data_IF_271135860567
#
_entry.id   IF_271135860567
#
_cell.length_a   1.000
_cell.length_b   1.000
_cell.length_c   1.000
_cell.angle_alpha   90.00
_cell.angle_beta   90.00
_cell.angle_gamma   90.00
#
_symmetry.space_group_name_H-M   'P 1'
#
loop_
_entity.id
_entity.type
_entity.pdbx_description
1 polymer ?
#
# COMPACT_ATOMS: atom_id res chain seq x y z
N UNK A 1 -33.74 16.01 -24.59
CA UNK A 1 -33.11 14.59 -24.43
C UNK A 1 -31.35 13.75 -24.80
N UNK A 2 -30.52 14.95 -25.49
CA UNK A 2 -29.86 14.53 -25.62
C UNK A 2 -28.56 15.23 -24.67
N UNK A 3 -28.92 16.64 -24.28
CA UNK A 3 -28.58 17.31 -22.96
C UNK A 3 -28.58 16.13 -21.58
N UNK A 4 -29.61 15.41 -21.08
CA UNK A 4 -29.66 14.96 -20.28
C UNK A 4 -28.35 13.61 -20.37
N UNK A 5 -28.64 13.06 -21.58
CA UNK A 5 -27.90 11.70 -21.45
C UNK A 5 -26.17 11.97 -21.36
N UNK A 6 -26.13 13.14 -22.07
CA UNK A 6 -24.26 13.95 -21.61
C UNK A 6 -24.53 14.27 -20.20
N UNK A 7 -25.34 14.59 -19.68
CA UNK A 7 -24.82 15.51 -18.45
C UNK A 7 -24.91 13.70 -17.45
N UNK A 8 -25.65 12.81 -17.75
CA UNK A 8 -25.85 11.57 -16.96
C UNK A 8 -24.26 10.27 -17.05
N UNK A 9 -23.25 10.87 -18.53
CA UNK A 9 -22.12 10.36 -18.62
C UNK A 9 -21.10 11.09 -17.87
N UNK A 10 -21.46 12.63 -17.98
CA UNK A 10 -21.09 13.31 -16.94
C UNK A 10 -20.74 13.01 -15.79
N UNK A 11 -21.64 13.08 -15.02
CA UNK A 11 -21.98 12.59 -13.80
C UNK A 11 -21.43 11.22 -13.75
N UNK A 12 -20.98 10.20 -14.26
CA UNK A 12 -20.40 9.10 -14.15
C UNK A 12 -18.88 9.24 -14.34
N UNK A 13 -18.92 9.90 -15.04
CA UNK A 13 -17.11 10.26 -14.78
C UNK A 13 -17.02 11.05 -13.72
N UNK A 14 -17.78 11.95 -13.26
CA UNK A 14 -17.24 13.03 -12.35
C UNK A 14 -17.52 12.26 -10.92
N UNK A 15 -18.08 10.55 -11.00
CA UNK A 15 -18.00 9.85 -9.60
C UNK A 15 -16.49 9.31 -10.13
N UNK A 16 -16.52 8.67 -11.11
CA UNK A 16 -15.12 7.51 -11.29
C UNK A 16 -14.52 8.65 -10.64
N UNK A 17 -13.88 10.01 -11.14
CA UNK A 17 -12.97 10.55 -10.99
C UNK A 17 -12.67 10.97 -9.64
N UNK A 18 -13.99 11.26 -8.44
CA UNK A 18 -14.14 10.93 -7.08
C UNK A 18 -13.33 10.08 -6.82
N UNK A 19 -13.92 8.61 -7.64
CA UNK A 19 -13.20 7.73 -6.53
C UNK A 19 -12.16 7.27 -6.81
N UNK A 20 -11.23 7.47 -7.99
CA UNK A 20 -9.86 6.94 -8.71
C UNK A 20 -9.34 8.37 -8.01
N UNK A 21 -9.33 9.59 -7.25
CA UNK A 21 -9.06 10.43 -6.04
C UNK A 21 -8.89 9.94 -4.99
N UNK A 22 -10.09 9.53 -4.53
CA UNK A 22 -10.09 9.27 -3.16
C UNK A 22 -10.79 9.95 -2.05
N UNK A 23 -9.93 9.95 -0.84
CA UNK A 23 -10.09 10.87 0.30
C UNK A 23 -11.21 11.38 0.74
N UNK A 24 -11.24 12.48 2.08
CA UNK A 24 -12.39 12.32 2.58
C UNK A 24 -13.53 12.94 2.43
N UNK A 25 -14.50 12.80 2.52
CA UNK A 25 -15.74 13.10 2.02
C UNK A 25 -15.65 14.95 2.16
N UNK A 26 -15.25 15.27 2.70
CA UNK A 26 -15.19 16.83 3.16
C UNK A 26 -14.26 17.30 1.40
N UNK A 27 -13.09 16.55 1.40
CA UNK A 27 -12.31 17.05 0.06
C UNK A 27 -13.09 16.38 -1.32
N UNK A 28 -13.92 15.65 -0.99
CA UNK A 28 -14.42 15.65 -2.41
C UNK A 28 -15.69 16.86 -2.25
N UNK A 29 -16.05 16.73 -1.25
CA UNK A 29 -17.26 18.22 -1.21
C UNK A 29 -16.15 19.46 -1.90
N UNK A 30 -15.40 19.98 -1.45
CA UNK A 30 -14.55 20.74 -1.71
C UNK A 30 -14.15 21.15 -3.48
N UNK A 31 -14.45 19.68 -3.76
CA UNK A 31 -13.83 19.46 -5.38
C UNK A 31 -15.24 19.64 -6.17
N UNK A 32 -15.99 19.39 -5.39
CA UNK A 32 -17.88 18.99 -6.50
C UNK A 32 -17.88 20.46 -5.93
N UNK A 33 -17.93 21.70 -4.89
CA UNK A 33 -18.32 22.97 -5.03
C UNK A 33 -17.20 24.03 -5.94
N UNK A 34 -16.13 23.41 -6.11
CA UNK A 34 -14.98 24.00 -7.08
C UNK A 34 -15.50 23.94 -8.77
N UNK A 35 -15.48 22.38 -8.93
CA UNK A 35 -16.43 21.70 -10.27
C UNK A 35 -18.03 23.16 -10.40
N UNK A 36 -18.31 22.99 -9.60
CA UNK A 36 -19.86 23.45 -9.26
C UNK A 36 -19.75 24.80 -9.53
N UNK A 37 -18.84 25.84 -9.02
CA UNK A 37 -18.46 27.08 -9.38
C UNK A 37 -17.74 27.66 -10.78
N UNK A 38 -17.01 26.52 -11.33
CA UNK A 38 -16.15 27.23 -12.47
C UNK A 38 -18.07 26.60 -13.29
N UNK A 39 -18.27 26.04 -13.02
CA UNK A 39 -19.75 25.19 -14.26
C UNK A 39 -20.77 26.82 -14.31
N UNK A 40 -21.28 27.08 -12.90
CA UNK A 40 -22.11 28.46 -13.10
C UNK A 40 -21.24 29.43 -13.61
N UNK A 41 -19.81 29.71 -13.47
CA UNK A 41 -19.20 30.34 -14.36
C UNK A 41 -19.09 30.36 -15.81
N UNK A 42 -19.01 29.45 -16.12
CA UNK A 42 -19.01 28.99 -18.07
C UNK A 42 -20.63 29.35 -18.65
N UNK A 43 -21.61 29.00 -17.30
CA UNK A 43 -23.09 28.83 -18.08
C UNK A 43 -23.91 30.42 -17.49
N UNK A 44 -22.98 31.59 -17.14
CA UNK A 44 -23.00 32.59 -16.52
C UNK A 44 -24.15 33.23 -17.30
N UNK A 45 -23.52 33.84 -18.65
CA UNK A 45 -25.10 34.59 -19.48
C UNK A 45 -26.11 33.40 -19.48
N UNK A 46 -26.47 31.99 -19.52
CA UNK A 46 -27.56 31.12 -19.65
C UNK A 46 -28.23 31.46 -18.44
N UNK A 47 -27.84 31.12 -17.34
CA UNK A 47 -28.10 31.32 -15.61
C UNK A 47 -28.75 32.49 -15.49
N UNK A 48 -28.52 33.60 -15.75
CA UNK A 48 -28.57 35.09 -15.72
C UNK A 48 -28.08 35.50 -13.79
N UNK A 49 -28.67 36.23 -13.32
CA UNK A 49 -28.54 37.02 -11.56
C UNK A 49 -28.65 36.06 -10.51
N UNK A 50 -29.90 34.90 -11.11
CA UNK A 50 -30.28 33.86 -9.94
C UNK A 50 -29.14 32.35 -9.90
N UNK A 51 -28.63 32.65 -8.84
CA UNK A 51 -27.53 31.42 -8.68
C UNK A 51 -28.13 30.12 -8.26
N UNK A 52 -29.27 29.95 -8.34
CA UNK A 52 -29.94 28.38 -8.50
C UNK A 52 -30.28 28.32 -10.24
N UNK A 53 -30.25 27.46 -10.73
CA UNK A 53 -30.76 26.81 -11.72
C UNK A 53 -32.00 26.18 -11.68
N UNK A 54 -32.75 26.57 -12.56
CA UNK A 54 -34.14 25.71 -12.78
C UNK A 54 -33.76 24.41 -13.09
N UNK A 55 -34.19 23.25 -12.60
CA UNK A 55 -33.89 21.86 -12.72
C UNK A 55 -34.04 21.59 -14.44
N UNK A 56 -35.31 22.34 -15.49
CA UNK A 56 -34.92 22.45 -16.98
C UNK A 56 -33.61 23.01 -17.14
N UNK A 57 -33.01 23.81 -16.88
CA UNK A 57 -32.15 24.76 -17.40
C UNK A 57 -30.96 24.37 -17.76
N UNK A 58 -29.97 23.47 -16.94
CA UNK A 58 -28.62 23.36 -17.19
C UNK A 58 -28.37 21.75 -16.75
N UNK A 59 -28.68 20.93 -17.21
CA UNK A 59 -28.78 19.67 -16.54
C UNK A 59 -27.21 18.70 -16.12
N UNK A 60 -26.17 19.45 -16.30
CA UNK A 60 -24.81 19.37 -15.59
C UNK A 60 -24.76 19.58 -14.69
N UNK A 61 -25.01 21.32 -14.35
CA UNK A 61 -24.76 22.18 -12.75
C UNK A 61 -25.73 21.48 -11.41
N UNK A 62 -27.42 20.72 -12.00
CA UNK A 62 -28.12 20.43 -11.20
C UNK A 62 -27.63 19.49 -10.74
N UNK A 63 -26.69 18.04 -11.64
CA UNK A 63 -26.26 16.89 -10.88
C UNK A 63 -25.02 17.07 -10.30
N UNK A 64 -24.07 18.51 -10.41
CA UNK A 64 -23.04 18.79 -9.40
C UNK A 64 -23.46 18.98 -8.54
N UNK A 65 -24.29 20.10 -7.89
CA UNK A 65 -25.19 20.60 -7.42
C UNK A 65 -25.80 19.51 -5.86
N UNK A 66 -26.23 18.47 -6.57
CA UNK A 66 -27.03 17.13 -6.01
C UNK A 66 -26.28 16.33 -5.62
N UNK A 67 -25.09 16.47 -6.33
CA UNK A 67 -23.39 15.39 -6.26
C UNK A 67 -23.17 16.22 -4.73
N UNK A 68 -22.75 17.46 -4.63
CA UNK A 68 -22.11 18.33 -4.11
C UNK A 68 -23.18 17.99 -2.65
N UNK A 69 -24.56 18.51 -2.17
CA UNK A 69 -25.07 18.04 -1.27
C UNK A 69 -25.31 16.98 -0.49
N UNK A 70 -25.12 15.55 -1.19
CA UNK A 70 -25.20 14.57 -1.56
C UNK A 70 -23.74 14.02 -0.23
N UNK A 71 -22.82 14.61 -0.98
CA UNK A 71 -21.53 14.65 -0.26
C UNK A 71 -21.36 15.03 0.92
N UNK A 72 -21.56 16.42 1.26
CA UNK A 72 -21.74 17.15 2.12
C UNK A 72 -22.79 16.81 3.78
N UNK A 73 -23.47 16.02 3.69
CA UNK A 73 -24.31 16.01 3.97
C UNK A 73 -23.82 14.50 3.87
N UNK A 74 -22.90 13.37 3.42
CA UNK A 74 -22.34 12.57 3.66
C UNK A 74 -20.85 13.01 4.48
N UNK A 75 -20.51 14.14 4.49
CA UNK A 75 -19.27 14.48 5.37
C UNK A 75 -20.01 15.49 7.33
N UNK A 76 -21.04 15.42 7.12
CA UNK A 76 -21.10 16.17 8.25
C UNK A 76 -21.39 14.73 9.62
N UNK A 77 -21.88 13.64 8.72
CA UNK A 77 -22.25 12.48 9.07
C UNK A 77 -20.38 11.53 9.30
N UNK A 78 -19.57 12.49 8.93
CA UNK A 78 -18.42 11.55 9.59
C UNK A 78 -18.21 12.04 10.47
N UNK A 79 -17.31 11.16 11.83
CA UNK A 79 -16.79 11.37 13.00
C UNK A 79 -15.75 12.50 12.77
N UNK A 80 -15.44 13.06 13.84
CA UNK A 80 -14.43 13.77 13.81
C UNK A 80 -12.81 13.30 13.95
N UNK A 81 -12.30 13.53 13.20
CA UNK A 81 -11.05 13.11 12.33
C UNK A 81 -10.05 12.97 13.20
N UNK A 82 -10.14 11.65 14.09
CA UNK A 82 -9.56 11.32 15.22
C UNK A 82 -7.47 12.06 15.30
N UNK A 83 -6.80 12.87 16.37
CA UNK A 83 -5.51 13.34 16.50
C UNK A 83 -4.75 12.03 15.31
N UNK A 84 -3.53 12.58 15.14
CA UNK A 84 -2.41 11.92 14.78
C UNK A 84 -1.88 11.09 15.79
N UNK A 85 -1.89 11.73 17.09
CA UNK A 85 -0.91 10.64 18.22
C UNK A 85 -1.94 9.41 18.61
N UNK A 86 -3.83 9.87 18.34
CA UNK A 86 -4.79 8.64 18.34
C UNK A 86 -4.47 7.82 17.73
N UNK A 87 -4.00 7.97 16.59
CA UNK A 87 -3.56 6.79 15.23
C UNK A 87 -2.31 6.84 14.72
N UNK A 88 -1.32 6.47 15.69
CA UNK A 88 0.11 6.70 15.37
C UNK A 88 0.39 5.67 16.44
N UNK A 89 1.71 4.82 15.92
CA UNK A 89 2.12 3.85 17.17
C UNK A 89 3.80 4.33 16.93
N UNK A 90 4.68 3.92 17.52
CA UNK A 90 6.35 3.77 17.66
C UNK A 90 6.41 3.16 16.53
N UNK A 91 7.60 3.40 15.85
CA UNK A 91 7.74 2.31 14.48
C UNK A 91 8.28 1.19 14.69
N UNK A 92 8.71 0.86 16.42
CA UNK A 92 8.97 -0.54 16.95
C UNK A 92 7.77 -0.99 16.86
N UNK A 93 6.54 -0.67 17.41
CA UNK A 93 5.15 -1.25 17.24
C UNK A 93 5.11 -1.95 16.24
N UNK A 94 5.51 -0.99 14.89
CA UNK A 94 4.95 -1.65 13.33
C UNK A 94 5.76 -3.16 13.06
N UNK A 95 6.95 -2.91 13.52
CA UNK A 95 8.03 -4.11 13.54
C UNK A 95 7.46 -5.22 14.10
N UNK A 96 7.05 -5.15 15.59
CA UNK A 96 6.66 -6.16 16.41
C UNK A 96 5.25 -6.66 15.73
N UNK A 97 4.38 -5.83 15.15
CA UNK A 97 3.12 -5.92 15.00
C UNK A 97 3.09 -7.00 13.47
N UNK A 98 4.91 -7.03 12.72
CA UNK A 98 5.11 -7.67 11.42
C UNK A 98 5.34 -8.93 12.37
N UNK A 99 6.14 -9.31 13.11
CA UNK A 99 6.89 -10.29 13.77
C UNK A 99 5.39 -11.17 14.45
N UNK A 100 4.57 -10.95 15.11
CA UNK A 100 3.44 -11.14 15.30
C UNK A 100 2.73 -11.88 14.24
N UNK A 101 2.28 -10.96 13.14
CA UNK A 101 2.00 -12.21 12.02
C UNK A 101 2.88 -12.67 11.01
N UNK A 102 4.06 -12.78 10.94
CA UNK A 102 4.69 -13.64 10.67
C UNK A 102 4.65 -15.05 11.78
N UNK A 103 4.28 -14.92 12.91
CA UNK A 103 4.42 -16.30 14.00
C UNK A 103 2.78 -16.85 13.80
N UNK A 104 2.01 -16.21 13.39
CA UNK A 104 0.95 -16.61 12.88
C UNK A 104 0.72 -16.83 11.50
N UNK A 105 1.77 -16.12 10.72
CA UNK A 105 1.41 -17.62 9.46
C UNK A 105 2.33 -18.63 9.47
N UNK A 106 3.20 -18.91 10.13
CA UNK A 106 3.94 -20.20 10.39
C UNK A 106 3.58 -20.93 11.44
N UNK A 107 2.14 -20.86 12.18
CA UNK A 107 1.39 -21.34 12.84
C UNK A 107 0.70 -22.58 12.01
N UNK A 108 0.94 -23.58 11.84
CA UNK A 108 0.22 -25.07 11.16
C UNK A 108 -0.80 -25.44 11.84
N UNK A 109 -0.95 -25.57 13.32
CA UNK A 109 -1.22 -25.91 13.82
C UNK A 109 -2.69 -25.38 14.72
N UNK A 110 -3.25 -25.86 15.08
CA UNK A 110 -4.54 -24.96 16.26
C UNK A 110 -4.37 -26.15 17.70
N UNK A 111 -4.51 -25.24 18.89
CA UNK A 111 -4.46 -26.20 20.27
C UNK A 111 -6.06 -25.30 20.34
N UNK A 112 -7.10 -26.07 21.00
CA UNK A 112 -8.16 -26.43 21.34
C UNK A 112 -8.01 -27.22 22.48
N UNK A 113 -8.70 -26.51 23.92
CA UNK A 113 -8.75 -27.05 25.04
C UNK A 113 -10.26 -27.73 25.09
N UNK A 114 -10.21 -28.79 25.12
CA UNK A 114 -11.86 -29.14 25.44
C UNK A 114 -12.06 -29.19 26.82
N UNK A 115 -13.28 -29.79 27.07
CA UNK A 115 -13.60 -29.61 28.74
C UNK A 115 -13.10 -30.71 29.57
N UNK A 116 -12.00 -31.52 29.30
CA UNK A 116 -11.35 -31.90 29.95
C UNK A 116 -10.15 -31.75 29.61
N UNK A 117 -8.39 -32.06 30.46
CA UNK A 117 -7.53 -31.12 30.48
C UNK A 117 -6.55 -31.85 29.27
N UNK A 118 -6.95 -32.10 28.00
CA UNK A 118 -6.25 -32.82 26.95
C UNK A 118 -6.47 -31.88 26.26
N UNK A 119 -5.16 -31.22 25.29
CA UNK A 119 -4.77 -30.19 23.96
C UNK A 119 -5.35 -30.77 22.89
N UNK A 120 -6.14 -30.56 21.95
CA UNK A 120 -6.26 -31.38 21.21
C UNK A 120 -5.77 -30.57 19.79
N UNK A 121 -4.89 -31.37 18.99
CA UNK A 121 -3.65 -30.30 17.71
C UNK A 121 -4.47 -30.78 16.38
N UNK A 122 -5.06 -29.79 15.76
CA UNK A 122 -5.64 -30.05 14.61
C UNK A 122 -5.10 -29.25 13.67
N UNK A 123 -4.61 -29.69 12.31
CA UNK A 123 -4.33 -29.23 11.24
C UNK A 123 -5.28 -28.11 10.78
N UNK A 124 -4.52 -26.85 10.75
CA UNK A 124 -5.15 -25.24 10.24
C UNK A 124 -5.44 -25.80 8.43
N UNK A 125 -6.87 -25.02 8.13
CA UNK A 125 -7.35 -24.98 7.04
C UNK A 125 -6.14 -24.26 5.88
N UNK A 126 -5.96 -24.88 4.25
CA UNK A 126 -4.90 -24.14 3.93
C UNK A 126 -5.29 -22.61 3.52
N UNK A 127 -6.69 -22.57 3.64
CA UNK A 127 -7.07 -21.40 3.27
C UNK A 127 -7.20 -20.17 3.97
N UNK A 128 -7.08 -20.36 5.80
CA UNK A 128 -6.73 -19.81 7.10
C UNK A 128 -5.21 -19.60 7.03
N UNK A 129 -4.12 -20.58 6.73
CA UNK A 129 -2.73 -20.36 6.27
C UNK A 129 -2.54 -19.63 5.24
N UNK A 130 -3.07 -19.57 4.08
CA UNK A 130 -2.82 -18.61 2.63
C UNK A 130 -3.42 -16.80 3.48
N UNK A 131 -4.43 -17.00 4.34
CA UNK A 131 -5.14 -15.49 4.52
C UNK A 131 -3.89 -15.19 5.72
N UNK A 132 -3.31 -15.80 6.06
CA UNK A 132 -2.44 -15.29 7.69
C UNK A 132 -1.16 -14.77 6.97
N UNK A 133 -1.37 -15.70 6.05
CA UNK A 133 0.62 -15.63 5.21
C UNK A 133 -0.32 -13.99 4.23
N UNK A 134 -1.21 -13.74 3.78
CA UNK A 134 -1.52 -12.46 3.10
C UNK A 134 -1.73 -11.48 3.82
N UNK A 135 -2.08 -11.61 4.93
CA UNK A 135 -1.98 -10.37 6.20
C UNK A 135 -0.76 -10.13 6.35
N UNK A 136 0.46 -11.00 6.90
CA UNK A 136 1.41 -10.79 6.80
C UNK A 136 2.08 -10.38 5.62
N UNK A 137 1.53 -10.32 5.04
CA UNK A 137 2.77 -9.73 3.80
C UNK A 137 2.16 -8.63 3.35
N UNK A 138 0.28 -8.05 3.76
CA UNK A 138 0.32 -6.96 3.69
C UNK A 138 0.50 -5.90 4.55
N UNK A 139 1.16 -6.29 5.67
CA UNK A 139 1.48 -5.30 6.64
C UNK A 139 3.15 -5.36 6.83
N UNK A 140 3.64 -6.62 6.32
CA UNK A 140 5.46 -6.32 5.84
C UNK A 140 5.97 -5.94 4.70
N UNK A 141 5.76 -5.48 3.69
CA UNK A 141 5.96 -4.94 2.54
C UNK A 141 5.75 -3.16 3.15
N UNK A 142 4.84 -2.61 3.32
CA UNK A 142 4.98 -1.38 3.71
C UNK A 142 5.40 -0.88 5.29
N UNK A 143 5.46 -2.12 5.95
CA UNK A 143 6.10 -1.83 7.54
C UNK A 143 7.75 -1.88 7.22
N UNK A 144 8.09 -2.95 6.28
CA UNK A 144 9.61 -3.17 6.40
C UNK A 144 10.50 -3.04 5.59
N UNK A 145 10.03 -2.35 4.10
CA UNK A 145 10.50 -2.63 3.08
C UNK A 145 10.98 -0.71 3.02
N UNK A 146 10.27 -0.34 2.86
CA UNK A 146 9.64 1.25 3.12
C UNK A 146 8.39 1.85 3.29
N UNK A 147 7.70 2.77 4.19
CA UNK A 147 6.53 2.67 3.33
C UNK A 147 6.44 4.10 2.87
N UNK A 148 6.37 3.59 0.92
CA UNK A 148 5.61 4.10 0.05
C UNK A 148 4.36 4.40 -0.16
N UNK A 149 3.40 5.38 -0.71
CA UNK A 149 2.07 5.54 -1.00
C UNK A 149 1.25 4.15 -1.13
N UNK A 150 0.22 4.54 -0.25
CA UNK A 150 -0.58 3.24 -0.06
C UNK A 150 -0.72 2.16 -1.40
N UNK A 151 -1.14 3.17 -1.98
CA UNK A 151 -1.72 3.11 -3.49
C UNK A 151 -0.60 1.80 -4.08
N UNK A 152 0.97 1.89 -3.84
CA UNK A 152 2.00 1.08 -4.26
C UNK A 152 1.41 -0.68 -3.86
N UNK A 153 1.06 -0.75 -2.73
CA UNK A 153 0.85 -2.04 -2.56
C UNK A 153 -0.57 -2.39 -2.35
N UNK A 154 -1.42 -2.12 -2.55
CA UNK A 154 -2.65 -2.72 -3.06
C UNK A 154 -3.13 -2.78 -4.29
N UNK A 155 -2.30 -2.07 -5.61
CA UNK A 155 -2.41 -2.51 -6.68
C UNK A 155 -1.29 -2.76 -7.67
N UNK A 156 -0.40 -3.37 -6.39
CA UNK A 156 0.52 -4.39 -6.65
C UNK A 156 0.26 -5.44 -7.84
N UNK A 157 0.92 -5.70 -8.64
CA UNK A 157 0.39 -6.72 -9.53
C UNK A 157 1.66 -7.20 -10.25
N UNK A 158 2.09 -8.64 -10.43
CA UNK A 158 2.83 -9.31 -10.35
C UNK A 158 3.09 -9.23 -11.78
N UNK A 159 4.31 -9.10 -12.66
CA UNK A 159 4.91 -9.12 -14.12
C UNK A 159 4.70 -7.54 -14.13
N UNK A 160 4.11 -6.10 -13.75
CA UNK A 160 4.19 -5.56 -14.06
C UNK A 160 4.34 -4.52 -13.47
N UNK A 161 3.84 -4.43 -11.87
CA UNK A 161 4.41 -3.84 -10.88
C UNK A 161 5.29 -4.36 -9.74
N UNK A 162 5.45 -5.30 -9.72
CA UNK A 162 6.06 -6.51 -9.07
C UNK A 162 7.05 -7.66 -10.11
N UNK A 163 8.03 -6.78 -9.51
CA UNK A 163 9.19 -7.76 -10.68
C UNK A 163 9.60 -8.69 -9.59
N UNK A 164 10.18 -10.06 -10.13
CA UNK A 164 11.20 -10.80 -10.11
C UNK A 164 12.63 -11.06 -10.79
N UNK A 165 13.31 -11.32 -10.47
CA UNK A 165 14.45 -11.39 -11.35
C UNK A 165 15.91 -10.74 -10.64
N UNK A 166 16.92 -10.06 -11.73
CA UNK A 166 18.44 -9.68 -11.39
C UNK A 166 18.64 -8.29 -11.65
N UNK A 167 19.06 -7.31 -11.53
CA UNK A 167 19.49 -6.21 -12.13
C UNK A 167 21.17 -6.76 -12.04
N UNK A 168 21.55 -6.59 -13.92
CA UNK A 168 22.70 -6.95 -14.45
C UNK A 168 23.11 -5.96 -15.62
N UNK A 169 24.06 -4.97 -14.95
CA UNK A 169 24.78 -4.40 -16.15
C UNK A 169 23.66 -2.86 -16.23
N UNK A 170 22.75 -2.80 -15.49
CA UNK A 170 21.99 -1.43 -15.60
C UNK A 170 20.85 -1.94 -16.11
N UNK A 171 20.63 -3.31 -16.87
CA UNK A 171 19.53 -4.05 -16.96
C UNK A 171 18.74 -5.12 -16.37
N UNK A 172 17.41 -4.74 -15.91
CA UNK A 172 16.90 -6.19 -15.31
C UNK A 172 16.35 -7.08 -16.25
N UNK A 173 16.75 -8.10 -16.01
CA UNK A 173 16.54 -9.57 -16.41
C UNK A 173 15.32 -10.43 -15.20
N UNK A 174 14.14 -10.31 -15.91
CA UNK A 174 13.34 -11.56 -15.01
C UNK A 174 13.92 -12.37 -15.61
N UNK A 175 12.87 -13.06 -14.48
CA UNK A 175 12.83 -14.85 -13.94
C UNK A 175 13.16 -15.81 -15.19
N UNK A 176 11.99 -15.64 -16.23
CA UNK A 176 12.33 -16.11 -17.44
C UNK A 176 13.33 -15.82 -17.92
N UNK A 177 13.78 -15.11 -18.25
CA UNK A 177 15.40 -14.49 -19.33
C UNK A 177 16.37 -15.01 -18.07
N UNK A 178 16.13 -15.03 -16.74
CA UNK A 178 17.36 -15.60 -15.94
C UNK A 178 17.35 -17.18 -16.53
N UNK A 179 16.95 -18.34 -17.02
CA UNK A 179 16.88 -19.13 -17.20
C UNK A 179 17.57 -19.73 -18.39
N UNK A 180 18.41 -19.89 -18.32
CA UNK A 180 19.55 -19.98 -19.44
C UNK A 180 20.90 -18.60 -19.68
N UNK A 181 20.68 -18.15 -18.93
CA UNK A 181 22.05 -17.34 -18.30
C UNK A 181 23.26 -17.52 -17.35
N UNK A 182 24.34 -17.17 -18.34
CA UNK A 182 25.61 -18.02 -16.97
C UNK A 182 25.80 -17.07 -16.37
N UNK A 183 25.39 -16.11 -15.77
CA UNK A 183 25.73 -15.35 -15.21
C UNK A 183 24.29 -14.89 -13.73
N UNK A 184 23.69 -16.21 -13.90
CA UNK A 184 22.49 -16.63 -13.01
C UNK A 184 23.40 -17.52 -12.20
N UNK A 185 23.35 -17.11 -10.68
CA UNK A 185 23.97 -17.93 -9.73
C UNK A 185 22.53 -18.90 -8.69
N UNK A 186 21.59 -18.84 -9.34
CA UNK A 186 20.27 -19.24 -8.31
C UNK A 186 19.70 -18.22 -7.79
N UNK A 187 20.34 -17.58 -7.58
CA UNK A 187 19.57 -16.08 -6.32
C UNK A 187 18.39 -15.85 -7.44
N UNK A 188 17.90 -14.93 -6.79
CA UNK A 188 16.12 -13.96 -7.37
C UNK A 188 16.09 -13.26 -6.63
N UNK A 189 15.98 -11.69 -6.94
CA UNK A 189 15.36 -10.47 -6.20
C UNK A 189 14.12 -10.08 -6.76
N UNK A 190 13.36 -9.49 -6.08
CA UNK A 190 11.96 -9.21 -5.72
C UNK A 190 12.39 -7.68 -5.94
N UNK A 191 11.52 -6.47 -7.04
CA UNK A 191 11.21 -5.43 -7.12
C UNK A 191 9.94 -4.60 -7.29
N UNK A 192 9.82 -3.64 -6.61
CA UNK A 192 8.92 -2.17 -6.69
C UNK A 192 8.72 -1.68 -8.07
N UNK A 193 8.34 -1.80 -9.28
CA UNK A 193 8.48 -0.61 -10.17
C UNK A 193 7.48 -0.01 -10.78
N UNK A 194 7.57 1.04 -10.89
CA UNK A 194 6.52 2.06 -11.16
C UNK A 194 7.11 3.06 -12.55
N UNK A 195 5.64 2.61 -13.68
CA UNK A 195 6.19 3.71 -14.74
C UNK A 195 5.55 5.12 -14.55
N UNK A 196 5.67 5.54 -15.56
CA UNK A 196 5.04 7.11 -15.88
C UNK A 196 3.50 7.23 -15.29
N UNK A 197 2.45 6.67 -15.84
CA UNK A 197 1.83 6.46 -15.32
C UNK A 197 0.82 5.85 -13.85
N UNK A 198 1.91 4.63 -13.32
CA UNK A 198 1.66 4.61 -11.50
C UNK A 198 2.32 5.78 -10.95
N UNK A 199 2.71 6.95 -11.57
CA UNK A 199 3.11 7.89 -10.47
C UNK A 199 2.17 9.14 -10.77
N UNK A 200 1.88 9.83 -8.94
CA UNK A 200 0.93 10.59 -9.22
C UNK A 200 1.35 12.33 -9.97
N UNK A 201 2.45 12.72 -10.33
CA UNK A 201 3.33 13.76 -10.79
C UNK A 201 3.31 13.22 -12.52
N UNK A 202 2.77 12.12 -13.13
CA UNK A 202 2.88 11.88 -14.68
C UNK A 202 3.86 12.98 -14.92
N UNK A 203 3.81 14.57 -15.11
CA UNK A 203 4.40 15.71 -15.88
C UNK A 203 5.72 15.80 -15.20
N UNK A 204 5.95 16.00 -13.80
CA UNK A 204 7.46 16.59 -13.72
C UNK A 204 8.13 15.33 -12.93
N UNK A 205 7.98 14.33 -13.71
CA UNK A 205 9.00 12.96 -13.20
C UNK A 205 10.24 13.59 -13.66
N UNK A 206 11.75 13.42 -13.53
CA UNK A 206 12.88 13.22 -13.56
C UNK A 206 13.00 11.95 -15.30
N UNK A 207 13.88 12.54 -15.92
CA UNK A 207 13.86 12.47 -17.22
C UNK A 207 14.23 10.67 -17.42
N UNK A 208 14.71 10.30 -16.85
CA UNK A 208 15.25 9.10 -16.07
C UNK A 208 14.08 7.64 -15.85
N UNK A 209 12.90 8.13 -15.26
CA UNK A 209 11.92 8.09 -14.62
C UNK A 209 10.94 7.57 -15.97
N UNK A 210 10.82 8.78 -16.82
CA UNK A 210 10.19 8.36 -17.83
C UNK A 210 11.12 7.26 -18.58
N UNK A 211 11.93 7.30 -19.14
CA UNK A 211 12.77 6.42 -19.94
C UNK A 211 12.94 4.74 -18.91
N UNK A 212 13.08 4.59 -17.66
CA UNK A 212 13.29 3.37 -17.15
C UNK A 212 12.19 2.97 -16.22
N UNK A 213 11.13 4.04 -15.91
CA UNK A 213 10.55 3.89 -14.62
C UNK A 213 11.32 3.89 -12.85
N UNK A 214 10.51 4.23 -12.16
CA UNK A 214 11.06 3.88 -11.10
C UNK A 214 11.23 2.60 -10.41
N UNK A 215 12.42 2.25 -9.98
CA UNK A 215 12.97 0.96 -9.31
C UNK A 215 13.04 1.19 -8.06
N UNK A 216 12.68 0.07 -7.09
CA UNK A 216 13.44 -0.12 -5.96
C UNK A 216 13.10 -1.50 -5.08
N UNK A 217 14.43 -2.36 -4.87
CA UNK A 217 14.62 -3.60 -4.34
C UNK A 217 13.89 -3.72 -3.67
N UNK A 218 13.57 -4.88 -3.01
CA UNK A 218 12.81 -5.21 -2.09
C UNK A 218 13.69 -5.95 -1.10
N UNK A 219 14.40 -5.03 0.33
CA UNK A 219 15.53 -5.78 1.52
C UNK A 219 14.85 -7.30 1.76
N UNK A 220 16.16 -8.22 1.75
CA UNK A 220 15.37 -9.43 2.05
C UNK A 220 15.36 -9.75 3.70
N UNK A 221 14.74 -9.01 4.59
CA UNK A 221 14.64 -8.95 6.06
C UNK A 221 14.67 -10.18 6.47
N UNK A 222 15.88 -10.49 7.09
CA UNK A 222 16.11 -11.76 8.07
C UNK A 222 15.38 -11.82 9.70
N UNK A 223 14.35 -12.82 9.56
CA UNK A 223 14.06 -12.97 11.20
C UNK A 223 15.21 -13.51 11.69
N UNK A 224 14.48 -13.88 13.42
CA UNK A 224 15.07 -14.30 14.60
C UNK A 224 15.60 -16.11 14.63
N UNK A 225 14.16 -16.79 13.71
CA UNK A 225 14.27 -18.02 13.59
C UNK A 225 14.73 -18.26 11.95
N UNK A 226 16.11 -17.66 11.27
CA UNK A 226 16.58 -18.12 10.03
C UNK A 226 15.30 -17.95 8.99
N UNK A 227 14.25 -17.85 9.08
CA UNK A 227 13.22 -17.25 8.13
C UNK A 227 13.48 -15.83 7.30
N UNK A 228 13.29 -15.37 6.37
CA UNK A 228 13.46 -14.17 5.87
C UNK A 228 12.57 -13.75 5.03
N UNK A 229 12.29 -12.49 4.46
CA UNK A 229 11.11 -12.09 3.76
C UNK A 229 10.73 -12.44 2.27
N UNK A 230 11.51 -12.58 1.63
CA UNK A 230 11.50 -13.57 0.37
C UNK A 230 11.13 -14.68 0.75
N UNK A 231 11.21 -16.19 1.58
CA UNK A 231 10.62 -17.09 2.06
C UNK A 231 9.03 -16.68 1.99
N UNK A 232 8.45 -15.99 2.35
CA UNK A 232 7.16 -15.60 2.76
C UNK A 232 6.85 -14.97 1.17
N UNK A 233 7.19 -14.08 0.63
CA UNK A 233 6.72 -13.95 -0.96
C UNK A 233 7.10 -14.94 -1.54
N UNK A 234 7.62 -15.65 -1.57
CA UNK A 234 7.91 -16.71 -2.86
C UNK A 234 6.79 -18.33 -2.37
N UNK A 235 6.87 -18.41 -0.88
CA UNK A 235 5.59 -19.24 -0.53
C UNK A 235 3.94 -18.69 -0.60
N UNK A 236 3.69 -17.49 -0.86
CA UNK A 236 2.65 -16.47 -1.33
C UNK A 236 2.51 -16.86 -2.87
N UNK A 237 3.43 -16.49 -3.76
CA UNK A 237 3.24 -16.82 -4.86
C UNK A 237 3.35 -18.16 -5.60
N UNK A 238 4.11 -19.03 -5.05
CA UNK A 238 3.65 -20.69 -5.18
C UNK A 238 2.69 -20.83 -4.94
N UNK A 239 2.53 -20.93 -3.69
CA UNK A 239 0.96 -22.02 -2.91
C UNK A 239 0.08 -20.63 -2.54
N UNK A 240 0.41 -19.49 -1.65
CA UNK A 240 -0.73 -18.96 -0.85
C UNK A 240 -1.88 -18.49 -1.78
N UNK A 241 -1.52 -17.82 -3.05
CA UNK A 241 -2.42 -17.02 -3.69
C UNK A 241 -2.92 -18.32 -4.72
N UNK A 242 -2.63 -19.70 -5.05
CA UNK A 242 -3.54 -20.41 -5.44
C UNK A 242 -4.00 -21.50 -4.80
N UNK A 243 -4.26 -21.36 -3.51
CA UNK A 243 -5.04 -22.26 -2.42
C UNK A 243 -6.05 -21.69 -2.90
N UNK A 244 -7.29 -22.81 -3.13
CA UNK A 244 -8.88 -22.96 -3.19
C UNK A 244 -8.89 -22.16 -4.71
N UNK A 245 -7.79 -22.23 -5.45
CA UNK A 245 -7.86 -21.91 -6.82
C UNK A 245 -7.01 -21.11 -7.65
N UNK A 246 -6.88 -21.00 -8.69
CA UNK A 246 -5.66 -19.42 -9.31
C UNK A 246 -6.63 -18.21 -9.51
N UNK A 247 -6.27 -17.32 -8.97
CA UNK A 247 -7.10 -15.69 -9.01
C UNK A 247 -6.96 -15.43 -10.95
N UNK A 248 -8.08 -15.52 -11.59
CA UNK A 248 -8.01 -14.94 -12.86
C UNK A 248 -7.64 -13.06 -12.84
N UNK A 249 -6.82 -13.08 -12.85
CA UNK A 249 -5.86 -11.25 -12.30
C UNK A 249 -4.62 -11.52 -11.99
N UNK A 250 -3.44 -10.28 -11.89
CA UNK A 250 -2.49 -10.49 -11.71
C UNK A 250 -2.01 -9.86 -10.32
N UNK A 251 -3.20 -9.08 -9.91
CA UNK A 251 -2.53 -8.58 -8.66
C UNK A 251 -2.19 -9.38 -7.03
N UNK A 252 -0.90 -8.87 -6.87
CA UNK A 252 -0.70 -9.56 -5.61
C UNK A 252 -1.82 -10.30 -4.68
N UNK A 253 -2.48 -9.19 -3.98
CA UNK A 253 -3.32 -9.43 -2.96
C UNK A 253 -4.84 -9.59 -3.74
N UNK A 254 -5.26 -10.35 -3.30
CA UNK A 254 -7.07 -10.75 -3.50
C UNK A 254 -7.77 -10.75 -2.52
N UNK A 255 -9.10 -10.64 -2.81
CA UNK A 255 -10.22 -10.64 -1.29
C UNK A 255 -10.49 -11.97 -1.07
N UNK A 256 -10.74 -11.97 0.25
CA UNK A 256 -10.89 -13.19 0.33
C UNK A 256 -12.71 -13.45 1.71
N UNK A 257 -13.26 -12.28 1.13
CA UNK A 257 -14.57 -12.49 1.76
C UNK A 257 -15.79 -13.52 0.88
N UNK A 258 -16.81 -14.25 1.36
CA UNK A 258 -17.16 -15.05 0.24
C UNK A 258 -17.90 -14.25 -0.43
N UNK A 259 -18.20 -13.04 -0.70
CA UNK A 259 -18.85 -12.52 -1.45
C UNK A 259 -17.98 -11.64 -3.06
N UNK A 260 -16.05 -11.85 -2.75
CA UNK A 260 -15.65 -11.77 -3.77
C UNK A 260 -14.28 -12.17 -3.55
N UNK A 261 -14.56 -13.65 -3.67
CA UNK A 261 -13.74 -14.39 -3.34
C UNK A 261 -13.21 -14.19 -4.59
N UNK A 262 -11.03 -14.54 -4.40
CA UNK A 262 -10.70 -14.16 -5.67
C UNK A 262 -10.59 -12.87 -6.63
N UNK A 263 -11.64 -11.99 -6.12
CA UNK A 263 -11.32 -10.75 -6.66
C UNK A 263 -9.81 -9.64 -6.09
N UNK A 264 -9.35 -9.23 -6.90
CA UNK A 264 -8.27 -8.23 -6.50
C UNK A 264 -8.79 -7.49 -4.99
N UNK A 265 -8.13 -6.78 -4.51
CA UNK A 265 -8.38 -6.87 -3.44
C UNK A 265 -8.58 -5.16 -3.42
N UNK A 266 -9.44 -4.47 -3.03
CA UNK A 266 -9.47 -2.84 -3.23
C UNK A 266 -8.87 -2.47 -2.09
N UNK A 267 -8.63 -0.96 -2.64
CA UNK A 267 -8.35 0.00 -1.57
C UNK A 267 -8.79 -0.11 -0.62
N UNK A 268 -10.23 -0.17 0.08
CA UNK A 268 -11.10 -0.25 0.96
C UNK A 268 -11.02 -1.40 1.45
N UNK A 269 -10.64 -2.34 0.94
CA UNK A 269 -10.80 -3.66 1.36
C UNK A 269 -9.00 -3.87 2.51
N UNK A 270 -8.48 -3.33 1.92
CA UNK A 270 -6.58 -3.24 2.14
C UNK A 270 -6.51 -2.31 3.75
N UNK A 271 -6.97 -1.36 3.24
CA UNK A 271 -7.06 -0.21 4.07
C UNK A 271 -7.40 -1.07 5.38
N UNK A 272 -9.30 -1.40 5.43
CA UNK A 272 -9.52 -1.95 6.66
C UNK A 272 -8.77 -3.14 7.07
N UNK A 273 -8.12 -4.00 6.25
CA UNK A 273 -7.22 -5.48 7.39
C UNK A 273 -5.95 -4.36 7.75
N UNK A 274 -5.45 -3.70 7.56
CA UNK A 274 -4.46 -3.04 7.20
C UNK A 274 -4.91 -2.16 9.27
N UNK A 275 -6.14 -1.56 9.14
CA UNK A 275 -6.43 -0.94 10.61
C UNK A 275 -6.73 -2.02 11.09
N UNK A 276 -7.49 -3.50 10.91
CA UNK A 276 -7.77 -4.11 12.27
C UNK A 276 -6.60 -5.06 12.96
N UNK A 277 -5.48 -5.17 12.03
CA UNK A 277 -4.34 -5.50 12.30
C UNK A 277 -4.01 -4.68 13.46
N UNK A 278 -3.78 -3.03 13.51
CA UNK A 278 -3.27 -2.50 15.01
C UNK A 278 -4.57 -2.32 15.54
N UNK A 279 -5.52 -2.51 15.41
CA UNK A 279 -6.76 -2.52 16.26
C UNK A 279 -6.57 -4.25 17.54
N UNK A 280 -6.40 -4.76 16.50
CA UNK A 280 -6.48 -5.63 17.41
C UNK A 280 -4.74 -6.23 17.98
N UNK A 281 -3.87 -5.79 17.60
CA UNK A 281 -2.44 -5.76 18.60
C UNK A 281 -2.76 -4.82 19.72
N UNK A 282 -3.04 -3.27 18.98
CA UNK A 282 -2.38 -2.09 20.11
C UNK A 282 -3.91 -1.33 20.33
N UNK A 283 -5.02 -1.54 19.98
CA UNK A 283 -6.35 -1.05 20.37
C UNK A 283 -6.27 0.18 19.37
N UNK A 284 -5.26 0.60 18.88
CA UNK A 284 -5.24 1.77 17.91
C UNK A 284 -5.72 1.14 16.30
N UNK A 285 -6.21 2.18 15.72
CA UNK A 285 -6.22 2.11 14.35
C UNK A 285 -5.72 3.08 13.79
N UNK A 286 -4.54 2.05 13.17
CA UNK A 286 -3.34 3.03 12.38
C UNK A 286 -4.45 2.68 10.68
N UNK A 287 -3.95 3.76 10.20
CA UNK A 287 -4.69 3.94 8.16
C UNK A 287 -2.68 3.35 8.00
N UNK A 288 -3.29 2.50 6.55
CA UNK A 288 -1.47 2.72 5.71
C UNK A 288 -1.48 3.85 5.71
N UNK A 289 -1.77 4.98 4.97
CA UNK A 289 -1.02 6.24 4.95
C UNK A 289 -0.15 6.53 6.06
N UNK A 290 -0.32 6.67 7.26
CA UNK A 290 -0.28 6.80 8.36
C UNK A 290 1.60 5.57 8.83
N UNK A 291 1.56 4.96 8.24
CA UNK A 291 2.77 3.88 8.47
C UNK A 291 3.68 4.95 7.93
N UNK A 292 3.94 5.85 6.80
CA UNK A 292 5.22 6.33 6.09
C UNK A 292 5.19 7.87 6.97
N UNK A 293 4.41 8.50 7.94
CA UNK A 293 4.54 8.95 8.77
C UNK A 293 5.53 8.72 9.84
N UNK A 294 4.97 7.98 10.57
CA UNK A 294 5.68 6.80 11.72
C UNK A 294 7.17 6.57 11.23
N UNK A 295 6.98 6.21 10.24
CA UNK A 295 8.70 5.68 9.62
C UNK A 295 9.56 6.92 9.58
N UNK A 296 9.07 8.07 8.75
CA UNK A 296 9.61 9.36 8.79
C UNK A 296 9.93 10.12 9.80
N UNK A 297 8.80 9.97 11.08
CA UNK A 297 9.31 10.23 12.30
C UNK A 297 10.11 9.83 13.05
N UNK A 298 9.89 8.40 12.85
CA UNK A 298 11.18 7.37 13.37
C UNK A 298 12.58 7.97 13.02
N UNK A 299 12.53 8.16 11.73
CA UNK A 299 14.63 8.35 11.30
C UNK A 299 14.72 9.66 11.22
N UNK A 300 13.59 10.73 11.93
CA UNK A 300 13.93 12.15 12.35
C UNK A 300 14.59 11.79 14.13
N UNK A 301 13.92 11.18 14.67
CA UNK A 301 14.13 10.94 16.14
C UNK A 301 14.91 9.94 16.65
N UNK A 302 15.55 8.94 15.47
CA UNK A 302 17.05 8.47 15.68
C UNK A 302 17.88 9.40 15.00
N UNK A 303 18.18 10.38 14.80
CA UNK A 303 19.16 11.72 13.96
C UNK A 303 19.52 10.76 13.05
N UNK A 304 19.07 10.17 12.01
CA UNK A 304 19.48 9.47 10.69
C UNK A 304 20.40 10.25 10.22
N UNK A 305 21.65 9.59 9.24
CA UNK A 305 22.49 10.10 8.89
C UNK A 305 21.75 11.14 7.62
N UNK A 306 22.81 12.09 7.03
CA UNK A 306 22.12 12.66 6.11
C UNK A 306 22.06 11.28 4.40
N UNK A 307 23.06 10.62 4.59
CA UNK A 307 22.60 9.41 3.31
C UNK A 307 21.30 8.94 3.28
N UNK A 308 21.18 8.23 4.92
CA UNK A 308 19.95 8.05 4.61
C UNK A 308 18.67 9.14 4.63
N UNK A 309 18.57 9.96 4.82
CA UNK A 309 17.52 11.49 4.65
C UNK A 309 17.42 11.66 3.35
N UNK A 310 18.32 11.54 2.26
CA UNK A 310 18.54 11.30 1.20
C UNK A 310 18.59 10.35 0.33
N UNK A 311 18.86 8.89 0.97
CA UNK A 311 18.05 7.56 0.65
C UNK A 311 16.39 7.42 0.69
N UNK A 312 16.15 8.17 1.57
CA UNK A 312 14.10 8.26 2.24
C UNK A 312 14.04 9.11 0.91
N UNK A 313 14.61 10.39 0.66
CA UNK A 313 13.62 11.29 -0.28
C UNK A 313 13.50 10.09 -1.43
N UNK A 314 14.65 9.68 -2.23
CA UNK A 314 14.52 8.42 -3.59
C UNK A 314 13.24 7.62 -3.21
N UNK A 315 13.46 7.01 -2.26
CA UNK A 315 12.62 6.09 -2.17
C UNK A 315 11.22 6.26 -2.06
N UNK A 316 10.63 7.75 -1.33
CA UNK A 316 9.60 8.37 -1.14
C UNK A 316 9.40 8.68 -2.72
N UNK A 317 9.93 8.87 -3.65
CA UNK A 317 9.49 9.97 -4.82
C UNK A 317 9.73 10.97 -4.79
N UNK A 318 10.39 12.45 -3.54
CA UNK A 318 10.02 13.38 -3.16
C UNK A 318 11.45 14.42 -3.63
N UNK A 319 12.08 13.82 -4.18
CA UNK A 319 13.37 14.59 -4.82
C UNK A 319 13.19 15.23 -6.10
N UNK A 320 13.00 16.67 -6.04
CA UNK A 320 13.20 17.86 -6.89
C UNK A 320 14.54 18.05 -7.77
N UNK A 321 15.67 17.53 -6.68
CA UNK A 321 17.07 17.44 -6.77
C UNK A 321 17.33 16.24 -8.04
N UNK A 322 16.49 15.39 -8.68
CA UNK A 322 16.56 14.14 -8.76
C UNK A 322 16.05 14.28 -10.61
N UNK A 323 15.50 15.22 -10.47
CA UNK A 323 14.96 15.75 -11.89
C UNK A 323 15.99 16.38 -12.92
N UNK A 324 17.17 16.71 -12.23
CA UNK A 324 18.42 17.31 -13.66
C UNK A 324 19.03 16.15 -13.52
N UNK A 325 19.31 14.58 -12.56
CA UNK A 325 20.38 14.22 -13.14
C UNK A 325 20.12 12.83 -14.10
N UNK A 326 20.68 12.17 -15.10
CA UNK A 326 20.52 11.25 -15.66
C UNK A 326 20.63 9.98 -15.00
N UNK A 327 19.79 9.46 -14.46
CA UNK A 327 20.17 8.07 -13.67
C UNK A 327 19.47 6.76 -14.55
N UNK A 328 20.58 5.49 -14.27
CA UNK A 328 19.87 4.25 -14.42
C UNK A 328 19.29 3.39 -13.56
N UNK A 329 18.71 2.18 -13.46
CA UNK A 329 18.27 1.50 -12.76
C UNK A 329 19.14 1.08 -11.94
N UNK A 330 19.96 0.66 -12.01
CA UNK A 330 21.06 0.15 -10.55
C UNK A 330 21.00 1.69 -9.49
N UNK A 331 21.30 3.10 -10.50
CA UNK A 331 21.40 4.46 -9.46
C UNK A 331 20.67 4.24 -8.51
N UNK A 332 19.52 4.37 -8.63
CA UNK A 332 18.25 4.49 -8.22
C UNK A 332 18.59 3.73 -6.99
N UNK A 333 18.84 2.26 -7.21
CA UNK A 333 18.67 0.51 -6.04
C UNK A 333 19.80 1.20 -5.64
N UNK A 334 20.99 1.79 -5.57
CA UNK A 334 22.61 1.99 -4.84
C UNK A 334 22.06 3.41 -4.01
N UNK A 335 21.08 4.18 -5.03
CA UNK A 335 21.02 5.27 -3.98
C UNK A 335 20.15 5.40 -2.85
N UNK A 336 19.01 4.25 -2.94
CA UNK A 336 18.00 3.90 -1.58
C UNK A 336 18.80 2.90 -0.52
N UNK A 337 19.47 2.17 -0.77
CA UNK A 337 20.42 1.28 -0.27
C UNK A 337 20.74 1.73 1.26
N UNK A 338 21.33 2.86 1.38
CA UNK A 338 21.76 3.56 2.70
C UNK A 338 20.49 3.53 3.43
N UNK A 339 19.16 3.66 3.28
CA UNK A 339 17.96 3.37 3.66
C UNK A 339 17.40 1.89 4.48
N UNK A 340 17.65 1.50 3.16
CA UNK A 340 17.62 -0.04 3.58
C UNK A 340 18.35 -0.96 4.47
N UNK A 341 19.35 -0.16 4.68
CA UNK A 341 20.67 -1.03 5.30
C UNK A 341 20.03 -0.61 6.53
N UNK A 342 19.96 0.79 6.97
CA UNK A 342 19.42 1.38 7.80
C UNK A 342 18.28 0.40 8.64
N UNK A 343 17.10 0.74 7.92
CA UNK A 343 15.89 -0.13 8.58
C UNK A 343 16.04 -1.67 8.80
N UNK A 344 17.04 -2.50 8.16
CA UNK A 344 17.46 -3.68 8.36
C UNK A 344 18.00 -4.02 9.55
N UNK A 345 18.96 -3.00 9.77
CA UNK A 345 19.93 -2.67 11.23
C UNK A 345 19.02 -2.89 12.39
N UNK A 346 17.88 -1.67 12.09
CA UNK A 346 16.83 -1.30 12.98
C UNK A 346 15.75 -2.49 13.33
N UNK A 347 15.17 -3.06 12.67
CA UNK A 347 14.12 -4.61 12.63
C UNK A 347 15.14 -5.32 13.06
N UNK A 348 16.34 -5.80 12.78
CA UNK A 348 17.64 -6.81 13.58
C UNK A 348 17.67 -6.53 14.96
N UNK A 349 17.31 -5.38 15.72
CA UNK A 349 17.37 -4.92 17.00
C UNK A 349 16.88 -5.61 17.41
N UNK A 350 15.54 -4.80 17.05
CA UNK A 350 13.84 -5.07 17.50
C UNK A 350 13.57 -6.49 17.80
N UNK A 351 13.40 -7.04 16.72
CA UNK A 351 13.65 -8.53 16.77
C UNK A 351 14.07 -8.81 17.67
N UNK A 352 15.73 -9.64 17.90
CA UNK A 352 16.33 -9.94 18.86
C UNK A 352 16.26 -9.07 20.63
N UNK A 353 15.88 -7.77 20.47
CA UNK A 353 15.38 -7.77 22.11
C UNK A 353 13.84 -8.12 22.49
N UNK A 354 13.28 -8.43 21.17
CA UNK A 354 11.59 -9.22 21.75
C UNK A 354 11.89 -10.50 22.18
N UNK A 355 12.91 -11.32 21.25
CA UNK A 355 12.81 -12.62 21.58
C UNK A 355 13.78 -12.94 23.00
N UNK A 356 14.83 -12.19 23.17
CA UNK A 356 15.20 -12.00 24.42
C UNK A 356 14.44 -12.17 25.83
N UNK A 357 13.57 -11.02 25.68
CA UNK A 357 12.30 -10.70 26.26
C UNK A 357 11.63 -12.03 26.41
N UNK A 358 11.00 -12.93 25.67
CA UNK A 358 10.44 -14.05 25.17
C UNK A 358 11.00 -14.69 26.66
N UNK A 359 12.35 -14.96 26.16
CA UNK A 359 13.35 -16.21 26.93
C UNK A 359 13.13 -16.36 28.17
N UNK A 360 13.27 -14.70 29.23
CA UNK A 360 12.92 -14.69 30.09
C UNK A 360 11.90 -14.70 31.10
N UNK A 361 10.90 -14.34 30.19
CA UNK A 361 9.67 -14.54 30.74
C UNK A 361 9.19 -15.97 30.79
N UNK A 362 10.11 -17.02 30.13
CA UNK A 362 9.62 -18.59 30.12
C UNK A 362 10.84 -19.30 31.37
N UNK A 363 11.45 -18.56 32.06
CA UNK A 363 12.51 -19.21 32.96
C UNK A 363 12.16 -19.04 34.00
N UNK A 364 11.27 -17.31 34.55
CA UNK A 364 10.57 -16.62 35.68
C UNK A 364 8.90 -17.63 35.55
#
# INVERSE_FOLDING_TARGET
MLAQRGADQNEALIKEYLDFRGGHPRSRARYLFVATTLAKFVYRDILGTDDFPVKEGIPILWRLIKLQKATENKSKNVPPTDSYDERSVDYEKVVLLVHYRKEHADKTINHSKTNSEYILRTPRQERALANDLQKFLSIALPGLVFPSRSRTYYELEIGRTFKEGLMIDKKFYSLSELKGNPLWDGTIKYYLHHQEDDSKTGKHQPAHIKQYGWWAEIPNIGFPDGSNLYMYIRNWLQWGRNVGGKPNHNFFFFSISATSYKKPLDSVGWRCRIVQLFKQRYGVKVPPQILRKIFVTHLEEQNAPSAVKEARACALEHSEKMAQQEYNMQHTITKMKPLFDFNQAFVSKVLKEAEQSRGKNRNA
#
